data_IF_940340807234
#
_entry.id   IF_940340807234
#
_cell.length_a   1.000
_cell.length_b   1.000
_cell.length_c   1.000
_cell.angle_alpha   90.00
_cell.angle_beta   90.00
_cell.angle_gamma   90.00
#
_symmetry.space_group_name_H-M   'P 1'
#
loop_
_entity.id
_entity.type
_entity.pdbx_description
1 polymer ?
#
# COMPACT_ATOMS: atom_id res chain seq x y z
N UNK A 1 -5.36 -27.83 -29.89
CA UNK A 1 -7.04 -28.27 -29.70
C UNK A 1 -7.00 -29.61 -29.16
N UNK A 2 -7.68 -29.37 -27.33
CA UNK A 2 -7.96 -30.23 -26.69
C UNK A 2 -8.87 -29.22 -25.39
N UNK A 3 -10.26 -30.21 -25.62
CA UNK A 3 -10.93 -29.32 -24.61
C UNK A 3 -10.96 -29.56 -23.32
N UNK A 4 -10.63 -28.65 -22.66
CA UNK A 4 -11.15 -29.26 -21.14
C UNK A 4 -12.32 -28.79 -20.70
N UNK A 5 -13.40 -29.32 -21.10
CA UNK A 5 -14.69 -29.14 -20.09
C UNK A 5 -15.14 -29.32 -19.10
N UNK A 6 -14.72 -28.13 -17.78
CA UNK A 6 -15.14 -28.11 -16.85
C UNK A 6 -16.13 -27.65 -16.30
N UNK A 7 -16.87 -28.53 -15.57
CA UNK A 7 -18.18 -28.81 -15.53
C UNK A 7 -18.06 -27.62 -14.10
N UNK A 8 -19.44 -26.82 -14.60
CA UNK A 8 -19.65 -25.69 -13.25
C UNK A 8 -20.66 -26.43 -12.83
N UNK A 9 -20.13 -26.78 -11.32
CA UNK A 9 -21.19 -27.17 -10.33
C UNK A 9 -21.75 -25.95 -9.81
N UNK A 10 -23.22 -25.39 -10.19
CA UNK A 10 -23.84 -24.84 -9.33
C UNK A 10 -24.32 -24.85 -7.97
N UNK A 11 -23.85 -24.33 -6.81
CA UNK A 11 -24.52 -24.77 -5.52
C UNK A 11 -24.97 -23.43 -4.82
N UNK A 12 -26.46 -23.43 -4.73
CA UNK A 12 -26.74 -22.73 -4.29
C UNK A 12 -28.53 -23.61 -4.02
N UNK A 13 -29.26 -23.14 -2.87
CA UNK A 13 -29.62 -23.76 -1.97
C UNK A 13 -30.85 -24.37 -1.69
N UNK A 14 -30.96 -25.31 -1.00
CA UNK A 14 -32.42 -25.92 -0.78
C UNK A 14 -32.71 -25.16 0.31
N UNK A 15 -33.19 -24.54 0.61
CA UNK A 15 -34.61 -23.81 1.50
C UNK A 15 -35.92 -24.72 1.54
N UNK A 16 -35.54 -25.58 2.68
CA UNK A 16 -36.20 -26.57 3.05
C UNK A 16 -37.82 -25.66 3.80
N UNK A 17 -38.30 -25.60 3.64
CA UNK A 17 -40.19 -25.46 3.94
C UNK A 17 -39.64 -25.64 5.32
N UNK A 18 -40.16 -24.58 6.45
CA UNK A 18 -40.84 -25.12 7.97
C UNK A 18 -42.26 -25.56 7.70
N UNK A 19 -42.75 -26.52 8.34
CA UNK A 19 -43.69 -26.79 8.38
C UNK A 19 -44.82 -26.14 8.84
N UNK A 20 -45.94 -25.93 8.41
CA UNK A 20 -47.00 -25.22 8.98
C UNK A 20 -47.91 -25.79 10.43
N UNK A 21 -47.67 -25.28 11.87
CA UNK A 21 -48.11 -25.69 12.96
C UNK A 21 -48.28 -24.46 13.68
N UNK A 22 -50.08 -24.24 13.63
CA UNK A 22 -50.60 -23.59 14.89
C UNK A 22 -50.51 -22.12 14.84
N UNK A 23 -51.72 -21.86 14.55
CA UNK A 23 -51.65 -20.11 14.74
C UNK A 23 -51.81 -20.22 16.74
N UNK A 24 -51.75 -18.96 17.35
CA UNK A 24 -51.67 -18.67 18.55
C UNK A 24 -52.61 -18.24 19.19
N UNK A 25 -53.51 -18.41 19.81
CA UNK A 25 -54.45 -17.59 20.34
C UNK A 25 -53.99 -15.69 20.84
N UNK A 26 -55.06 -15.65 19.97
CA UNK A 26 -55.31 -13.88 20.34
C UNK A 26 -55.58 -13.50 21.77
N UNK A 27 -55.18 -13.33 22.95
CA UNK A 27 -55.63 -13.04 23.80
C UNK A 27 -54.30 -13.07 25.52
N UNK A 28 -53.30 -13.44 25.38
CA UNK A 28 -52.40 -12.82 26.16
C UNK A 28 -51.64 -12.04 26.42
N UNK A 29 -51.87 -10.85 26.86
CA UNK A 29 -50.82 -9.61 27.24
C UNK A 29 -50.00 -10.36 27.54
N UNK A 30 -48.48 -9.61 26.43
CA UNK A 30 -47.05 -10.38 26.70
C UNK A 30 -46.77 -9.82 27.96
N UNK A 31 -45.85 -10.71 28.62
CA UNK A 31 -45.81 -10.55 30.02
C UNK A 31 -44.99 -9.59 30.15
N UNK A 32 -45.07 -8.39 31.35
CA UNK A 32 -44.18 -6.81 31.45
C UNK A 32 -43.10 -8.03 31.84
N UNK A 33 -42.06 -7.71 30.42
CA UNK A 33 -40.36 -7.92 30.88
C UNK A 33 -40.02 -7.03 32.12
N UNK A 34 -39.76 -7.44 33.53
CA UNK A 34 -39.06 -6.37 34.32
C UNK A 34 -37.91 -6.17 34.01
N UNK A 35 -37.84 -4.68 33.57
CA UNK A 35 -36.32 -4.29 33.31
C UNK A 35 -35.37 -4.62 33.98
N UNK A 36 -34.04 -4.79 33.45
CA UNK A 36 -33.43 -5.47 34.58
C UNK A 36 -32.83 -3.83 35.54
N UNK A 37 -32.48 -4.60 36.76
CA UNK A 37 -32.54 -3.20 37.79
C UNK A 37 -30.74 -2.69 37.17
N UNK A 38 -30.92 -1.28 38.12
CA UNK A 38 -29.89 -1.02 37.23
C UNK A 38 -28.30 -1.67 37.80
N UNK A 39 -28.12 -3.07 38.97
CA UNK A 39 -27.13 -3.19 39.07
C UNK A 39 -27.26 -4.12 38.66
N UNK A 40 -27.95 -4.82 37.88
CA UNK A 40 -27.92 -6.01 36.88
C UNK A 40 -27.53 -5.76 35.24
N UNK A 41 -27.13 -4.46 34.83
CA UNK A 41 -26.88 -3.35 33.93
C UNK A 41 -25.33 -3.67 34.15
N UNK A 42 -24.96 -2.78 35.45
CA UNK A 42 -23.59 -2.98 35.92
C UNK A 42 -23.25 -4.38 35.83
N UNK A 43 -23.28 -5.19 36.51
CA UNK A 43 -22.46 -6.65 36.63
C UNK A 43 -22.59 -7.04 35.25
N UNK A 44 -23.35 -7.35 33.72
CA UNK A 44 -23.09 -7.47 33.00
C UNK A 44 -22.21 -7.27 32.10
N UNK A 45 -21.99 -5.51 32.19
CA UNK A 45 -21.30 -4.46 31.93
C UNK A 45 -19.85 -4.71 31.89
N UNK A 46 -19.38 -5.13 33.21
CA UNK A 46 -18.62 -5.84 34.06
C UNK A 46 -17.86 -7.08 33.37
N UNK A 47 -18.83 -7.82 34.05
CA UNK A 47 -18.75 -9.19 32.95
C UNK A 47 -17.96 -9.48 31.33
N UNK A 48 -19.09 -8.49 30.61
CA UNK A 48 -18.52 -8.28 29.45
C UNK A 48 -17.29 -8.13 28.84
N UNK A 49 -16.83 -6.35 30.00
CA UNK A 49 -15.39 -6.02 30.16
C UNK A 49 -14.44 -7.11 29.99
N UNK A 50 -14.80 -8.04 31.47
CA UNK A 50 -13.68 -8.45 32.03
C UNK A 50 -13.66 -9.94 30.76
N UNK A 51 -14.62 -10.32 30.05
CA UNK A 51 -14.63 -11.42 28.77
C UNK A 51 -13.50 -11.01 27.74
N UNK A 52 -13.88 -9.91 27.42
CA UNK A 52 -12.81 -9.46 26.78
C UNK A 52 -11.36 -8.89 26.97
N UNK A 53 -11.06 -8.32 28.09
CA UNK A 53 -9.94 -8.12 28.68
C UNK A 53 -9.20 -9.62 28.62
N UNK A 54 -10.03 -10.68 29.56
CA UNK A 54 -9.55 -12.06 29.41
C UNK A 54 -9.06 -12.49 28.48
N UNK A 55 -9.73 -12.09 27.20
CA UNK A 55 -8.82 -12.49 25.90
C UNK A 55 -7.83 -11.97 25.23
N UNK A 56 -7.46 -11.59 25.70
CA UNK A 56 -6.43 -10.07 24.83
C UNK A 56 -5.30 -10.13 26.20
N UNK A 57 -5.52 -10.36 27.28
CA UNK A 57 -4.57 -11.13 28.43
C UNK A 57 -3.01 -11.75 28.10
N UNK A 58 -3.20 -12.91 27.02
CA UNK A 58 -2.12 -13.52 26.10
C UNK A 58 -2.83 -12.64 24.37
N UNK A 59 -1.42 -12.11 24.16
CA UNK A 59 -2.46 -11.40 23.26
C UNK A 59 -2.33 -12.38 21.27
N UNK A 60 -3.47 -12.65 21.31
CA UNK A 60 -3.72 -13.67 19.45
C UNK A 60 -1.85 -12.89 18.96
N UNK A 61 -1.52 -13.82 18.31
CA UNK A 61 -0.29 -13.86 16.91
C UNK A 61 -0.35 -12.57 16.56
N UNK A 62 -0.18 -11.76 16.67
CA UNK A 62 0.08 -10.41 15.86
C UNK A 62 0.87 -10.18 14.69
N UNK A 63 0.28 -9.93 13.57
CA UNK A 63 0.64 -9.67 12.58
C UNK A 63 2.04 -9.48 12.19
N UNK A 64 3.53 -9.93 11.57
CA UNK A 64 4.82 -9.92 11.51
C UNK A 64 4.99 -8.32 10.68
N UNK A 65 3.93 -8.15 9.91
CA UNK A 65 4.13 -7.06 8.45
C UNK A 65 3.03 -6.18 9.04
N UNK A 66 3.37 -4.91 9.59
CA UNK A 66 2.68 -4.30 9.59
C UNK A 66 2.85 -2.87 8.47
N UNK A 67 1.97 -2.31 8.80
CA UNK A 67 2.36 -0.95 7.86
C UNK A 67 1.66 0.20 8.68
N UNK A 68 2.60 1.18 8.61
CA UNK A 68 2.66 2.60 8.84
C UNK A 68 1.92 3.83 7.80
N UNK A 69 1.13 4.43 8.53
CA UNK A 69 0.25 5.47 8.15
C UNK A 69 1.94 6.48 7.35
N UNK A 70 2.09 6.43 8.51
CA UNK A 70 3.58 7.72 8.02
C UNK A 70 4.78 6.54 7.94
N UNK A 71 5.36 6.89 6.62
CA UNK A 71 6.77 5.78 6.53
C UNK A 71 7.63 6.19 7.78
N UNK A 72 8.45 5.15 8.66
CA UNK A 72 9.78 5.61 9.35
C UNK A 72 11.07 6.39 8.83
N UNK A 73 10.93 6.66 7.88
CA UNK A 73 12.00 7.53 7.16
C UNK A 73 11.69 8.75 7.61
N UNK A 74 10.09 9.12 7.10
CA UNK A 74 9.60 10.79 7.23
C UNK A 74 9.67 11.60 8.50
N UNK A 75 9.17 10.48 9.02
CA UNK A 75 9.03 10.65 10.82
C UNK A 75 9.85 11.22 11.32
N UNK A 76 11.64 10.89 11.04
CA UNK A 76 12.84 10.98 11.04
C UNK A 76 13.59 12.71 10.66
N UNK A 77 12.74 12.85 9.71
CA UNK A 77 13.37 14.21 9.23
C UNK A 77 12.23 15.28 10.12
N UNK A 78 10.78 15.18 10.31
CA UNK A 78 10.27 15.63 11.45
C UNK A 78 10.62 15.51 12.61
N UNK A 79 11.03 16.96 13.21
CA UNK A 79 11.37 16.45 15.01
C UNK A 79 10.23 16.68 15.88
N UNK A 80 9.48 15.63 15.43
CA UNK A 80 7.92 15.34 16.11
C UNK A 80 8.59 14.79 17.47
N UNK A 81 8.59 15.78 18.41
CA UNK A 81 9.10 15.56 19.85
C UNK A 81 7.66 14.24 20.25
N UNK A 82 8.31 13.07 20.32
CA UNK A 82 7.06 11.92 20.91
C UNK A 82 6.31 12.79 21.59
N UNK A 83 4.69 12.89 21.94
CA UNK A 83 4.29 12.99 23.01
C UNK A 83 4.39 12.02 23.99
N UNK A 84 4.59 12.50 25.21
CA UNK A 84 4.69 11.24 26.20
C UNK A 84 3.48 10.78 26.44
N UNK A 85 3.59 8.91 25.81
CA UNK A 85 2.80 8.14 25.57
C UNK A 85 1.63 8.18 26.84
N UNK A 86 1.49 8.75 27.85
CA UNK A 86 0.83 8.84 28.78
C UNK A 86 -0.72 9.11 29.00
N UNK A 87 -0.25 10.22 28.19
CA UNK A 87 -1.73 11.39 28.30
C UNK A 87 -2.88 11.18 26.98
N UNK A 88 -1.99 10.90 26.04
CA UNK A 88 -2.97 11.04 24.95
C UNK A 88 -3.54 9.88 24.14
N UNK A 89 -3.41 8.41 24.76
CA UNK A 89 -3.67 7.22 24.55
C UNK A 89 -4.94 6.57 25.23
N UNK A 90 -5.03 7.33 26.46
CA UNK A 90 -6.14 7.18 27.27
C UNK A 90 -7.54 8.04 27.02
N UNK A 91 -7.63 8.81 25.46
CA UNK A 91 -8.90 9.55 25.30
C UNK A 91 -9.86 8.81 24.82
N UNK A 92 -9.59 7.33 24.40
CA UNK A 92 -10.27 6.59 23.39
C UNK A 92 -10.40 6.76 21.76
N UNK A 93 -9.45 7.70 21.78
CA UNK A 93 -9.16 8.04 20.27
C UNK A 93 -8.20 6.73 19.68
N UNK A 94 -7.97 5.96 19.22
CA UNK A 94 -7.74 5.05 18.51
C UNK A 94 -6.51 5.42 17.18
N UNK A 95 -5.56 5.09 17.03
CA UNK A 95 -4.41 5.67 15.90
C UNK A 95 -4.37 7.37 15.74
N UNK A 96 -4.09 7.76 17.32
CA UNK A 96 -4.18 9.25 17.49
C UNK A 96 -2.97 10.03 17.06
N UNK A 97 -3.04 9.78 15.59
CA UNK A 97 -2.07 10.70 14.72
C UNK A 97 -0.52 10.72 15.57
N UNK A 98 0.39 9.46 15.97
CA UNK A 98 1.48 9.31 16.48
C UNK A 98 2.42 8.76 15.57
N UNK A 99 3.31 8.77 15.36
CA UNK A 99 4.25 8.10 14.23
C UNK A 99 3.90 6.53 14.15
N UNK A 100 3.30 5.77 15.36
CA UNK A 100 3.02 4.56 14.89
C UNK A 100 2.12 3.90 14.61
N UNK A 101 1.04 5.13 14.21
CA UNK A 101 -0.04 5.11 13.30
C UNK A 101 -0.09 4.00 12.33
N UNK A 102 -1.03 3.40 12.61
CA UNK A 102 -1.24 1.77 11.37
C UNK A 102 -2.23 2.48 10.35
N UNK A 103 -1.32 1.98 8.98
CA UNK A 103 -2.70 2.30 7.77
C UNK A 103 -3.90 1.40 7.80
N UNK A 104 -5.34 1.83 8.52
CA UNK A 104 -6.18 0.90 8.36
C UNK A 104 -6.79 0.66 6.89
N UNK A 105 -5.71 0.76 5.72
CA UNK A 105 -6.63 0.24 4.61
C UNK A 105 -5.42 -1.03 3.85
N UNK A 106 -4.60 -1.29 5.39
CA UNK A 106 -3.60 -2.53 4.97
C UNK A 106 -4.88 -3.75 5.81
N UNK A 107 -5.28 -4.54 5.01
CA UNK A 107 -5.76 -6.12 5.55
C UNK A 107 -4.92 -6.35 6.69
N UNK A 108 -3.44 -6.23 6.37
CA UNK A 108 -2.61 -6.76 7.27
C UNK A 108 -2.21 -6.31 8.63
N UNK A 109 -3.15 -4.89 8.73
CA UNK A 109 -3.40 -4.33 10.03
C UNK A 109 -4.77 -5.22 10.98
N UNK A 110 -5.35 -5.72 9.75
CA UNK A 110 -7.38 -5.39 10.73
C UNK A 110 -6.72 -6.65 11.45
N UNK A 111 -6.35 -7.19 12.08
CA UNK A 111 -6.42 -7.85 13.14
C UNK A 111 -6.08 -7.58 14.29
N UNK A 112 -5.28 -6.76 13.98
CA UNK A 112 -4.59 -5.76 15.72
C UNK A 112 -5.27 -3.95 15.82
N UNK A 113 -5.77 -3.67 14.56
CA UNK A 113 -6.47 -3.30 14.82
C UNK A 113 -8.03 -3.40 15.38
N UNK A 114 -8.75 -4.30 15.29
CA UNK A 114 -9.55 -4.66 15.87
C UNK A 114 -9.62 -5.05 16.74
N UNK A 115 -8.46 -5.43 17.44
CA UNK A 115 -8.04 -6.12 19.03
C UNK A 115 -8.02 -4.52 19.90
N UNK A 116 -7.26 -3.75 19.17
CA UNK A 116 -7.28 -2.56 19.76
C UNK A 116 -8.67 -2.01 19.72
N UNK A 117 -9.50 -1.58 18.88
CA UNK A 117 -10.86 -1.25 18.80
C UNK A 117 -11.42 -1.21 19.79
N UNK A 118 -11.45 -2.43 20.25
CA UNK A 118 -12.56 -3.39 20.84
C UNK A 118 -11.51 -3.28 22.18
N UNK A 119 -10.79 -3.08 22.90
CA UNK A 119 -10.33 -2.53 24.12
C UNK A 119 -10.50 -0.89 24.15
N UNK A 120 -10.37 -0.37 23.57
CA UNK A 120 -10.86 0.76 23.71
C UNK A 120 -12.44 1.29 23.88
N UNK A 121 -12.91 0.20 22.69
CA UNK A 121 -14.58 -0.17 22.85
C UNK A 121 -14.63 -0.43 24.87
N UNK A 122 -14.24 -1.01 25.03
CA UNK A 122 -14.12 -1.63 26.21
C UNK A 122 -13.98 0.01 27.22
N UNK A 123 -12.77 0.14 27.74
CA UNK A 123 -12.65 1.43 28.36
C UNK A 123 -13.20 2.21 27.79
N UNK A 124 -13.86 2.76 26.88
CA UNK A 124 -15.12 3.80 26.92
C UNK A 124 -16.43 3.40 27.83
N UNK A 125 -17.03 2.00 27.64
CA UNK A 125 -17.74 1.64 28.63
C UNK A 125 -17.41 1.89 29.92
N UNK A 126 -16.60 1.44 30.34
CA UNK A 126 -15.90 1.66 31.50
C UNK A 126 -16.39 2.89 32.53
N UNK A 127 -15.65 3.62 31.65
CA UNK A 127 -15.27 5.23 31.37
C UNK A 127 -17.21 6.04 32.11
N UNK A 128 -18.04 5.42 30.81
CA UNK A 128 -19.66 5.34 30.72
C UNK A 128 -20.34 4.71 31.86
N UNK A 129 -19.76 4.27 32.88
CA UNK A 129 -20.35 3.57 33.62
C UNK A 129 -21.06 4.58 35.00
N UNK A 130 -22.26 4.75 35.12
CA UNK A 130 -22.63 5.25 36.30
C UNK A 130 -22.66 4.67 37.57
N UNK A 131 -21.76 4.88 38.54
CA UNK A 131 -21.70 3.97 39.69
C UNK A 131 -22.21 4.86 40.97
N UNK A 132 -23.05 4.41 41.40
CA UNK A 132 -23.60 4.92 43.03
C UNK A 132 -22.90 5.63 43.70
N UNK A 133 -22.62 6.01 44.41
CA UNK A 133 -21.98 6.99 45.36
C UNK A 133 -21.60 5.98 46.41
N UNK A 134 -22.99 5.05 46.99
CA UNK A 134 -22.44 4.13 48.24
C UNK A 134 -21.64 2.95 47.80
N UNK A 135 -21.59 2.43 46.76
CA UNK A 135 -20.95 1.30 46.13
C UNK A 135 -19.35 1.68 45.75
N UNK A 136 -18.67 1.64 46.66
CA UNK A 136 -17.34 1.33 46.57
C UNK A 136 -16.40 0.08 46.01
N UNK A 137 -17.16 -0.95 46.07
CA UNK A 137 -17.02 -2.21 45.63
C UNK A 137 -17.11 -2.27 44.35
N UNK A 138 -18.02 -1.42 43.44
CA UNK A 138 -18.25 -1.06 42.17
C UNK A 138 -17.26 -0.79 41.86
N UNK A 139 -16.69 0.61 41.92
CA UNK A 139 -15.49 1.92 41.63
C UNK A 139 -14.51 0.75 41.66
N UNK A 140 -14.18 0.52 42.73
CA UNK A 140 -12.84 -0.87 43.00
C UNK A 140 -12.88 -1.39 41.73
N UNK A 141 -14.00 -2.48 41.28
CA UNK A 141 -13.76 -3.25 40.25
C UNK A 141 -13.76 -3.02 39.16
N UNK A 142 -14.78 -1.66 38.27
CA UNK A 142 -14.09 -0.93 37.33
C UNK A 142 -13.07 -0.22 37.15
N UNK A 143 -12.14 0.48 38.18
CA UNK A 143 -10.93 0.93 38.39
C UNK A 143 -9.68 -0.16 38.12
N UNK A 144 -9.82 -1.42 39.07
CA UNK A 144 -8.98 -2.46 38.64
C UNK A 144 -9.36 -2.81 37.16
N UNK A 145 -10.78 -2.97 36.64
CA UNK A 145 -10.91 -3.43 35.38
C UNK A 145 -9.87 -2.41 34.13
N UNK A 146 -9.77 -0.96 34.64
CA UNK A 146 -9.86 0.07 33.72
C UNK A 146 -8.04 -0.33 33.55
N UNK A 147 -7.61 -0.38 34.65
CA UNK A 147 -6.34 -0.72 34.84
C UNK A 147 -5.54 -2.10 33.83
N UNK A 148 -6.47 -3.00 34.01
CA UNK A 148 -6.15 -4.05 33.20
C UNK A 148 -6.31 -3.66 31.72
N UNK A 149 -7.13 -2.86 31.16
CA UNK A 149 -7.56 -3.09 29.67
C UNK A 149 -5.85 -1.69 28.94
N UNK A 150 -5.77 -0.76 30.10
CA UNK A 150 -4.58 0.24 30.08
C UNK A 150 -3.18 -0.72 29.85
N UNK A 151 -3.40 -1.37 30.68
CA UNK A 151 -1.93 -2.44 30.42
C UNK A 151 -1.92 -3.42 29.04
N UNK A 152 -3.07 -3.71 28.46
CA UNK A 152 -3.54 -4.75 27.22
C UNK A 152 -3.09 -3.63 26.24
N UNK A 153 -3.57 -2.53 26.65
CA UNK A 153 -3.39 -0.96 24.98
C UNK A 153 -1.73 -0.95 25.35
N UNK A 154 -1.41 -0.73 26.41
CA UNK A 154 0.58 -0.22 26.63
C UNK A 154 0.93 -1.69 25.97
N UNK A 155 0.89 -2.69 25.95
CA UNK A 155 1.42 -3.78 25.37
C UNK A 155 1.34 -3.74 24.11
N UNK A 156 0.04 -3.21 23.00
CA UNK A 156 0.14 -3.17 21.75
C UNK A 156 0.60 -1.84 21.22
N UNK A 157 0.56 -1.16 22.35
CA UNK A 157 1.40 -0.03 21.89
C UNK A 157 3.10 0.01 21.85
N UNK A 158 3.32 -0.63 23.05
CA UNK A 158 5.10 -0.91 22.71
C UNK A 158 5.59 -1.82 21.93
N UNK A 159 4.59 -3.09 21.50
CA UNK A 159 4.99 -4.02 20.16
C UNK A 159 4.49 -2.96 18.56
N UNK A 160 3.60 -2.17 18.60
CA UNK A 160 3.96 -1.52 17.79
C UNK A 160 5.18 -0.48 17.32
N UNK A 161 5.38 0.36 18.28
CA UNK A 161 6.77 0.70 18.49
C UNK A 161 7.63 0.07 18.44
N UNK A 162 8.20 -1.09 18.72
CA UNK A 162 9.15 -1.99 18.77
C UNK A 162 8.83 -2.25 16.53
N UNK A 163 8.06 -2.79 16.31
CA UNK A 163 7.59 -2.74 14.97
C UNK A 163 8.26 -1.83 14.09
N UNK A 164 7.88 -0.92 14.69
CA UNK A 164 8.38 0.70 13.68
C UNK A 164 9.80 0.71 13.66
N UNK A 165 10.27 0.75 14.96
CA UNK A 165 11.72 0.93 15.21
C UNK A 165 12.48 -0.22 14.82
N UNK A 166 11.83 -1.93 14.25
CA UNK A 166 12.62 -2.49 13.63
C UNK A 166 12.79 -1.90 11.92
N UNK A 167 11.58 -1.59 11.94
CA UNK A 167 11.69 -1.37 10.56
C UNK A 167 12.21 0.61 9.88
N UNK A 168 12.52 1.08 10.86
CA UNK A 168 13.33 2.08 11.00
C UNK A 168 15.08 2.25 10.79
N UNK A 169 15.26 0.71 12.28
CA UNK A 169 16.55 0.58 12.10
C UNK A 169 16.85 -0.62 10.46
N UNK A 170 16.22 -0.95 10.03
CA UNK A 170 16.35 -1.78 8.96
C UNK A 170 16.77 -0.71 7.60
N UNK A 171 15.94 0.44 7.78
CA UNK A 171 16.05 1.55 7.24
C UNK A 171 17.43 1.93 6.64
N UNK A 172 17.74 2.36 8.28
CA UNK A 172 19.40 2.46 8.84
C UNK A 172 20.49 2.03 8.54
N UNK A 173 20.17 0.95 8.65
CA UNK A 173 21.28 -0.27 8.33
C UNK A 173 21.62 -0.74 6.78
N UNK A 174 20.69 -0.29 6.07
CA UNK A 174 20.58 -0.34 4.81
C UNK A 174 21.23 0.79 3.86
N UNK A 175 22.47 0.24 3.64
CA UNK A 175 23.12 1.28 2.89
C UNK A 175 22.70 1.55 0.89
N UNK A 176 22.08 0.56 0.98
CA UNK A 176 20.82 0.83 -0.38
C UNK A 176 19.93 1.15 0.17
N UNK A 177 19.25 2.03 -1.72
CA UNK A 177 17.82 2.32 -1.05
C UNK A 177 16.90 1.50 -1.11
N UNK A 178 16.00 1.58 0.27
CA UNK A 178 14.85 0.93 0.18
C UNK A 178 13.65 1.60 -0.48
N UNK A 179 13.19 0.93 -1.39
CA UNK A 179 12.14 1.11 -2.06
C UNK A 179 10.82 0.51 -1.80
N UNK A 180 9.67 1.64 -0.90
CA UNK A 180 8.35 0.67 -1.08
C UNK A 180 7.67 0.39 -2.13
N UNK A 181 7.59 -1.28 -1.99
CA UNK A 181 6.87 -2.08 -2.69
C UNK A 181 5.84 -2.42 -2.76
N UNK A 182 4.98 -1.61 -1.76
CA UNK A 182 3.80 -1.85 -0.97
C UNK A 182 2.65 -1.43 -2.05
N UNK A 183 3.20 -0.32 -2.54
CA UNK A 183 1.97 0.62 -3.41
C UNK A 183 2.08 -0.73 -4.74
N UNK A 184 2.81 -1.36 -5.01
CA UNK A 184 2.44 -2.41 -6.17
C UNK A 184 1.92 -3.76 -6.23
N UNK A 185 1.60 -4.12 -4.54
CA UNK A 185 0.84 -5.25 -3.91
C UNK A 185 0.00 -5.01 -4.16
N UNK A 186 -0.27 -3.84 -3.31
CA UNK A 186 -2.08 -3.37 -2.90
C UNK A 186 -2.89 -3.36 -4.53
N UNK A 187 -3.74 -3.86 -4.67
CA UNK A 187 -4.70 -4.15 -5.69
C UNK A 187 -5.24 -2.66 -5.56
N UNK A 188 -5.39 -1.26 -6.16
CA UNK A 188 -5.90 -0.31 -6.12
C UNK A 188 -7.69 -0.10 -5.86
N UNK A 189 -8.14 -1.30 -6.54
CA UNK A 189 -9.26 -1.28 -6.59
C UNK A 189 -9.89 -2.63 -5.77
N UNK A 190 -9.27 -2.92 -4.81
CA UNK A 190 -10.20 -3.80 -3.92
C UNK A 190 -11.01 -2.65 -3.04
N UNK A 191 -10.67 -1.49 -2.79
CA UNK A 191 -11.70 -0.33 -2.02
C UNK A 191 -12.73 0.54 -2.88
N UNK A 192 -12.62 0.50 -4.30
CA UNK A 192 -13.48 0.76 -5.14
C UNK A 192 -14.67 -0.03 -5.29
N UNK A 193 -16.03 0.81 -5.27
CA UNK A 193 -17.17 -0.14 -5.56
C UNK A 193 -16.92 0.05 -7.29
N UNK A 194 -18.02 -1.35 -7.69
CA UNK A 194 -18.10 -2.04 -9.21
C UNK A 194 -18.22 -0.60 -9.80
N UNK A 195 -19.15 0.47 -9.41
CA UNK A 195 -19.45 1.74 -10.41
C UNK A 195 -18.51 2.61 -10.61
N UNK A 196 -17.14 2.43 -9.90
CA UNK A 196 -16.30 3.43 -10.46
C UNK A 196 -15.40 2.53 -10.71
N UNK A 197 -14.87 1.38 -10.20
CA UNK A 197 -14.14 0.49 -11.44
C UNK A 197 -14.48 0.11 -12.89
N UNK A 198 -15.79 -0.31 -13.51
CA UNK A 198 -15.63 -0.49 -14.67
C UNK A 198 -15.90 0.71 -15.75
N UNK A 199 -15.55 1.74 -15.73
CA UNK A 199 -15.16 2.82 -16.18
C UNK A 199 -13.71 2.94 -16.48
N UNK A 200 -13.24 3.06 -14.86
CA UNK A 200 -11.47 2.85 -15.43
C UNK A 200 -10.67 1.88 -16.20
N UNK A 201 -11.85 0.81 -15.67
CA UNK A 201 -11.04 -0.90 -16.44
C UNK A 201 -11.27 -0.31 -18.06
N UNK A 202 -12.50 -0.19 -18.21
CA UNK A 202 -12.86 0.70 -19.99
C UNK A 202 -11.82 1.16 -20.33
N UNK A 203 -11.41 2.20 -19.25
CA UNK A 203 -10.22 3.07 -20.51
C UNK A 203 -9.08 2.93 -20.12
N UNK A 204 -8.63 2.19 -19.02
CA UNK A 204 -7.23 1.53 -19.13
C UNK A 204 -7.10 0.44 -20.16
N UNK A 205 -8.32 -0.67 -20.62
CA UNK A 205 -8.34 -1.04 -21.54
C UNK A 205 -8.08 -0.47 -23.07
N UNK A 206 -9.03 0.32 -23.11
CA UNK A 206 -8.97 0.95 -24.37
C UNK A 206 -7.50 1.86 -24.55
N UNK A 207 -6.94 1.78 -23.85
CA UNK A 207 -5.40 2.98 -24.15
C UNK A 207 -4.41 2.00 -24.42
N UNK A 208 -4.30 0.64 -22.76
CA UNK A 208 -3.50 -0.20 -23.23
C UNK A 208 -3.57 -1.69 -24.45
N UNK A 209 -4.74 -1.52 -24.70
CA UNK A 209 -4.73 -2.95 -25.42
C UNK A 209 -5.37 -2.64 -26.53
N UNK A 210 -6.27 -1.94 -26.98
CA UNK A 210 -6.91 -1.24 -28.17
C UNK A 210 -6.06 -0.06 -28.98
N UNK A 211 -4.86 0.42 -28.19
CA UNK A 211 -3.97 1.82 -28.56
C UNK A 211 -5.08 3.00 -28.54
N UNK A 212 -5.84 3.11 -28.25
CA UNK A 212 -7.11 4.21 -28.33
C UNK A 212 -6.05 5.52 -27.53
N UNK A 213 -6.49 6.54 -28.63
CA UNK A 213 -5.57 7.77 -28.37
C UNK A 213 -5.97 8.41 -27.07
N UNK A 214 -5.36 9.31 -26.56
CA UNK A 214 -5.25 9.55 -24.82
C UNK A 214 -6.38 10.66 -25.12
N UNK A 215 -6.76 11.36 -26.24
CA UNK A 215 -8.11 12.55 -26.00
C UNK A 215 -8.90 11.89 -26.36
N UNK A 216 -9.14 10.92 -27.11
CA UNK A 216 -10.55 9.82 -27.18
C UNK A 216 -10.46 9.54 -25.72
N UNK A 217 -9.67 8.65 -24.92
CA UNK A 217 -10.18 8.10 -23.63
C UNK A 217 -10.35 9.07 -22.82
N UNK A 218 -9.93 10.45 -22.74
CA UNK A 218 -10.38 11.40 -22.03
C UNK A 218 -11.46 11.48 -21.77
N UNK A 219 -12.11 11.53 -23.26
CA UNK A 219 -13.57 12.04 -24.07
C UNK A 219 -14.22 10.95 -22.92
N UNK A 220 -14.21 9.52 -23.13
CA UNK A 220 -14.88 8.38 -22.61
C UNK A 220 -14.93 8.95 -20.92
N UNK A 221 -13.64 9.07 -20.34
CA UNK A 221 -13.68 9.11 -18.91
C UNK A 221 -15.08 10.46 -18.71
N UNK A 222 -14.84 11.74 -19.76
CA UNK A 222 -16.12 12.64 -19.02
C UNK A 222 -16.99 12.51 -19.65
N UNK A 223 -17.65 11.49 -20.75
CA UNK A 223 -18.84 10.80 -20.87
C UNK A 223 -19.62 10.51 -19.46
N UNK A 224 -18.80 9.09 -18.95
CA UNK A 224 -18.83 8.55 -17.60
C UNK A 224 -19.29 9.15 -16.73
N UNK A 225 -18.12 10.30 -16.40
CA UNK A 225 -18.48 11.03 -15.06
C UNK A 225 -20.26 12.29 -15.11
N UNK A 226 -19.99 12.26 -16.50
CA UNK A 226 -21.57 13.11 -16.67
C UNK A 226 -22.45 11.90 -16.43
N UNK A 227 -22.51 10.73 -17.04
CA UNK A 227 -23.02 9.81 -16.32
C UNK A 227 -23.31 9.37 -14.87
N UNK A 228 -22.49 9.06 -13.95
CA UNK A 228 -22.70 8.96 -12.76
C UNK A 228 -23.23 10.60 -11.95
N UNK A 229 -22.94 11.60 -12.10
CA UNK A 229 -23.28 13.18 -12.00
C UNK A 229 -25.01 13.01 -11.66
N UNK A 230 -25.77 12.11 -12.54
CA UNK A 230 -27.06 11.60 -12.70
C UNK A 230 -27.37 10.29 -11.77
N UNK A 231 -26.92 9.72 -11.32
CA UNK A 231 -27.05 8.82 -10.08
C UNK A 231 -26.86 9.24 -8.94
N UNK A 232 -26.31 10.22 -8.94
CA UNK A 232 -25.86 10.83 -7.67
C UNK A 232 -25.11 10.14 -6.78
N UNK A 233 -23.76 9.59 -7.61
CA UNK A 233 -22.48 9.16 -7.10
C UNK A 233 -21.58 10.09 -7.20
N UNK A 234 -20.46 9.66 -5.95
CA UNK A 234 -19.41 10.69 -5.75
C UNK A 234 -18.38 10.55 -7.27
N UNK A 235 -19.25 11.36 -7.53
CA UNK A 235 -17.97 12.05 -8.54
C UNK A 235 -16.55 12.08 -8.74
N UNK A 236 -16.21 12.74 -7.07
CA UNK A 236 -14.42 12.76 -6.86
C UNK A 236 -14.13 11.69 -6.90
N UNK A 237 -14.45 10.29 -7.29
CA UNK A 237 -13.81 9.19 -7.57
C UNK A 237 -13.00 8.81 -8.31
N UNK A 238 -14.27 9.16 -9.78
CA UNK A 238 -13.47 8.91 -10.85
C UNK A 238 -12.09 10.18 -11.77
N UNK A 239 -11.31 9.53 -11.80
CA UNK A 239 -10.32 10.72 -12.22
C UNK A 239 -10.83 11.97 -13.80
N UNK A 240 -10.31 12.36 -13.56
CA UNK A 240 -10.42 13.58 -15.05
C UNK A 240 -9.53 13.41 -16.34
N UNK A 241 -8.59 12.30 -15.86
CA UNK A 241 -7.41 12.59 -16.83
C UNK A 241 -6.88 10.76 -17.10
N UNK A 242 -6.83 10.40 -18.09
CA UNK A 242 -6.40 9.28 -19.03
C UNK A 242 -5.32 9.20 -17.77
N UNK A 243 -3.88 9.75 -17.86
CA UNK A 243 -2.84 9.56 -16.80
C UNK A 243 -2.90 9.35 -15.45
N UNK A 244 -4.26 9.96 -14.81
CA UNK A 244 -5.13 9.57 -13.48
C UNK A 244 -5.49 7.80 -13.71
N UNK A 245 -5.69 7.69 -14.57
CA UNK A 245 -6.71 6.64 -14.23
C UNK A 245 -5.36 5.27 -14.62
N UNK A 246 -4.61 5.53 -15.34
CA UNK A 246 -3.42 4.49 -15.87
C UNK A 246 -2.85 4.47 -14.54
N UNK A 247 -1.99 5.86 -13.70
CA UNK A 247 -1.40 5.89 -11.83
C UNK A 247 -2.28 4.95 -11.10
N UNK A 248 -4.07 5.13 -11.16
CA UNK A 248 -4.57 4.29 -10.29
C UNK A 248 -4.62 2.63 -10.84
N UNK A 249 -4.08 2.06 -11.62
CA UNK A 249 -3.57 0.90 -11.76
C UNK A 249 -2.24 0.57 -11.74
N UNK A 250 -1.46 1.72 -11.48
CA UNK A 250 -0.44 1.19 -10.94
C UNK A 250 0.54 0.71 -12.96
N UNK A 251 0.01 1.45 -13.90
CA UNK A 251 0.20 1.34 -15.42
C UNK A 251 0.97 2.12 -16.22
N UNK A 252 1.07 3.44 -15.23
CA UNK A 252 1.76 4.36 -16.21
C UNK A 252 3.03 4.50 -15.53
N UNK A 253 4.11 4.60 -16.23
CA UNK A 253 5.67 4.07 -15.71
C UNK A 253 6.22 5.41 -14.48
N UNK A 254 6.82 4.65 -13.67
CA UNK A 254 7.63 6.07 -13.04
C UNK A 254 9.01 6.72 -13.58
N UNK A 255 8.32 7.39 -14.29
CA UNK A 255 9.31 8.40 -15.12
C UNK A 255 10.02 9.11 -14.58
N UNK A 256 11.42 9.57 -14.33
CA UNK A 256 11.68 11.09 -14.26
C UNK A 256 12.11 11.85 -15.66
N UNK A 257 11.88 13.19 -15.67
CA UNK A 257 11.82 13.68 -16.89
C UNK A 257 12.98 14.71 -16.93
N UNK A 258 14.11 14.42 -17.92
CA UNK A 258 15.98 14.90 -17.55
C UNK A 258 15.33 15.81 -18.83
N UNK A 259 16.07 16.88 -19.23
CA UNK A 259 16.31 17.80 -20.46
C UNK A 259 17.70 17.33 -20.89
N UNK A 260 17.91 16.97 -21.85
CA UNK A 260 18.89 16.80 -22.75
C UNK A 260 19.48 17.68 -23.66
N UNK A 261 20.43 18.05 -23.61
CA UNK A 261 21.32 18.73 -24.22
C UNK A 261 22.11 18.00 -25.53
N UNK A 262 21.32 18.58 -27.15
CA UNK A 262 21.62 18.09 -28.39
C UNK A 262 23.04 18.13 -28.63
N UNK A 263 23.62 19.22 -27.74
CA UNK A 263 25.26 19.14 -28.13
C UNK A 263 26.30 18.35 -27.36
N UNK A 264 25.78 18.15 -26.11
CA UNK A 264 26.93 17.51 -25.05
C UNK A 264 26.69 16.42 -24.46
N UNK A 265 24.99 15.62 -24.79
CA UNK A 265 24.68 15.12 -24.07
C UNK A 265 23.80 15.32 -22.50
N UNK A 266 24.78 16.33 -21.85
CA UNK A 266 24.21 16.64 -20.54
C UNK A 266 22.96 16.58 -20.05
N UNK A 267 22.33 15.81 -18.98
CA UNK A 267 21.30 15.89 -18.47
C UNK A 267 21.02 16.44 -17.45
N UNK A 268 19.87 17.27 -17.15
CA UNK A 268 19.49 18.72 -16.39
C UNK A 268 17.95 18.03 -15.79
N UNK A 269 17.78 17.89 -14.21
CA UNK A 269 16.54 17.82 -13.94
C UNK A 269 15.39 18.73 -14.53
N UNK A 270 13.99 17.74 -14.50
CA UNK A 270 12.98 18.96 -15.54
C UNK A 270 12.22 19.20 -14.19
N UNK A 271 11.75 20.18 -13.61
CA UNK A 271 11.39 20.82 -12.17
C UNK A 271 9.86 20.20 -13.10
N UNK A 272 9.51 18.95 -12.20
CA UNK A 272 8.20 18.43 -11.60
C UNK A 272 7.75 19.48 -10.82
N UNK A 273 6.14 19.79 -11.33
CA UNK A 273 5.16 20.30 -10.83
C UNK A 273 4.93 19.06 -9.53
N UNK A 274 6.37 19.43 -8.54
CA UNK A 274 5.58 18.06 -7.52
C UNK A 274 4.30 18.49 -7.05
N UNK A 275 3.18 17.38 -7.53
CA UNK A 275 1.42 18.09 -6.86
C UNK A 275 1.46 18.39 -5.38
N UNK A 276 2.52 18.46 -4.36
CA UNK A 276 2.65 17.98 -3.26
C UNK A 276 3.17 19.51 -2.80
N UNK A 277 4.14 19.87 -3.02
CA UNK A 277 5.22 20.79 -3.46
C UNK A 277 4.53 22.36 -3.63
N UNK A 278 3.85 23.14 -2.84
CA UNK A 278 3.14 24.18 -3.01
C UNK A 278 3.53 25.36 -2.66
N UNK A 279 4.96 24.86 -2.42
CA UNK A 279 6.29 25.98 -2.53
C UNK A 279 6.09 26.73 -4.03
N UNK A 280 5.49 27.59 -3.93
CA UNK A 280 5.36 28.23 -6.01
C UNK A 280 6.28 28.55 -6.69
N UNK A 281 7.96 28.42 -5.51
CA UNK A 281 9.39 28.61 -6.66
C UNK A 281 9.86 27.38 -7.05
N UNK A 282 9.36 26.98 -8.46
CA UNK A 282 9.99 26.26 -9.12
C UNK A 282 11.48 26.72 -9.65
N UNK A 283 12.67 26.05 -9.41
CA UNK A 283 13.35 26.20 -9.95
C UNK A 283 13.37 26.80 -11.13
N UNK A 284 13.99 27.67 -11.62
CA UNK A 284 14.04 28.52 -12.87
C UNK A 284 15.02 27.34 -14.04
N UNK A 285 14.28 27.03 -15.12
CA UNK A 285 15.01 26.02 -16.05
C UNK A 285 16.10 26.70 -16.92
N UNK A 286 17.47 26.41 -16.35
CA UNK A 286 18.74 26.39 -17.81
C UNK A 286 18.44 27.06 -18.75
N UNK A 287 18.04 28.03 -19.03
CA UNK A 287 18.14 28.85 -20.67
C UNK A 287 19.38 27.72 -21.87
N UNK A 288 20.27 27.75 -21.02
CA UNK A 288 21.93 27.08 -22.19
C UNK A 288 22.50 25.92 -21.25
N UNK A 289 22.79 25.34 -21.96
CA UNK A 289 23.54 24.46 -21.24
C UNK A 289 25.24 24.46 -20.50
N UNK A 290 25.11 24.51 -19.45
CA UNK A 290 26.22 25.01 -18.36
C UNK A 290 27.03 23.72 -17.92
N UNK A 291 27.09 22.41 -18.90
CA UNK A 291 28.13 21.58 -18.43
C UNK A 291 29.26 22.14 -19.31
N UNK A 292 30.54 21.41 -18.56
CA UNK A 292 31.87 21.80 -18.83
C UNK A 292 32.25 20.34 -18.88
N UNK A 293 33.13 19.89 -19.82
CA UNK A 293 34.02 18.93 -19.98
C UNK A 293 34.83 18.12 -18.83
N UNK A 294 35.82 19.64 -18.55
CA UNK A 294 36.80 19.30 -17.61
C UNK A 294 36.43 21.28 -16.86
N UNK A 295 37.49 21.23 -16.04
CA UNK A 295 36.63 22.30 -14.94
C UNK A 295 37.58 23.74 -15.52
N UNK A 296 37.94 23.49 -16.78
CA UNK A 296 39.05 24.66 -17.49
C UNK A 296 38.17 25.18 -18.64
N UNK A 297 37.17 23.90 -19.49
CA UNK A 297 36.78 24.20 -20.80
C UNK A 297 35.69 25.29 -20.56
N UNK A 298 35.03 25.65 -21.80
CA UNK A 298 34.14 26.79 -21.87
C UNK A 298 32.73 25.63 -21.62
N UNK A 299 32.21 26.34 -21.22
CA UNK A 299 30.19 26.03 -20.84
C UNK A 299 30.13 25.45 -22.49
N UNK A 300 29.74 24.38 -22.46
CA UNK A 300 28.74 23.98 -23.48
C UNK A 300 27.72 25.33 -24.45
N UNK A 301 26.93 25.62 -23.50
CA UNK A 301 25.91 27.12 -23.90
C UNK A 301 25.01 27.03 -24.68
N UNK A 302 24.44 25.43 -25.71
CA UNK A 302 23.31 24.92 -26.55
C UNK A 302 22.42 25.42 -25.81
N UNK A 303 21.68 25.85 -26.63
CA UNK A 303 20.29 26.01 -25.95
C UNK A 303 19.28 25.12 -25.68
N UNK A 304 19.33 24.95 -24.42
CA UNK A 304 18.15 23.64 -23.86
C UNK A 304 16.92 23.92 -24.12
N UNK A 305 16.58 25.28 -24.55
CA UNK A 305 14.46 25.27 -24.51
C UNK A 305 14.45 25.71 -26.41
N UNK A 306 13.44 25.40 -26.57
CA UNK A 306 13.04 26.56 -28.27
C UNK A 306 12.64 27.16 -27.94
N UNK A 307 11.78 27.70 -26.52
CA UNK A 307 11.29 28.71 -25.97
C UNK A 307 11.17 28.60 -24.94
N UNK A 308 10.76 30.19 -24.04
CA UNK A 308 11.55 29.81 -22.66
C UNK A 308 10.61 28.88 -21.78
N UNK A 309 9.79 28.23 -22.07
CA UNK A 309 9.45 27.15 -21.42
C UNK A 309 9.14 25.56 -22.13
N UNK A 310 9.63 25.20 -23.18
CA UNK A 310 9.60 24.08 -23.47
C UNK A 310 10.98 23.52 -24.20
N UNK A 311 11.42 22.19 -23.52
CA UNK A 311 12.78 21.87 -23.49
C UNK A 311 13.07 21.31 -24.92
N UNK A 312 14.25 21.63 -25.46
CA UNK A 312 14.57 21.20 -27.03
C UNK A 312 14.11 19.66 -26.80
N UNK A 313 15.17 18.73 -26.20
CA UNK A 313 14.78 17.22 -26.04
C UNK A 313 14.19 16.92 -24.37
N UNK A 314 13.95 16.09 -24.14
CA UNK A 314 13.34 15.58 -23.16
C UNK A 314 13.69 14.04 -22.66
N UNK A 315 14.67 13.47 -22.02
CA UNK A 315 14.91 12.29 -22.03
C UNK A 315 13.96 11.74 -20.79
N UNK A 316 13.12 10.79 -20.88
CA UNK A 316 12.59 10.18 -20.00
C UNK A 316 13.32 8.65 -19.01
N UNK A 317 14.15 8.75 -18.10
CA UNK A 317 14.93 8.49 -17.14
C UNK A 317 13.71 7.32 -15.83
N UNK A 318 13.67 6.04 -16.70
CA UNK A 318 12.89 4.99 -15.29
C UNK A 318 14.47 4.80 -14.33
N UNK A 319 13.64 4.63 -13.14
CA UNK A 319 14.23 4.64 -11.93
C UNK A 319 14.55 2.67 -11.84
N UNK A 320 15.77 2.49 -12.54
CA UNK A 320 15.83 1.02 -12.33
C UNK A 320 15.33 -0.02 -11.30
N UNK A 321 15.56 0.60 -10.07
CA UNK A 321 15.26 -0.25 -9.02
C UNK A 321 13.52 -0.02 -8.68
N UNK A 322 12.79 1.27 -8.91
CA UNK A 322 11.35 1.69 -8.99
C UNK A 322 10.93 0.74 -9.83
N UNK A 323 10.79 0.44 -11.01
CA UNK A 323 10.85 -0.74 -12.27
C UNK A 323 11.12 -1.87 -11.30
N UNK A 324 11.99 -2.66 -10.86
CA UNK A 324 12.52 -3.48 -10.83
C UNK A 324 11.56 -4.03 -9.58
N UNK A 325 11.17 -3.33 -8.56
CA UNK A 325 10.42 -3.52 -7.26
C UNK A 325 9.24 -3.85 -8.20
N UNK A 326 8.28 -2.75 -8.90
CA UNK A 326 7.26 -3.41 -10.14
C UNK A 326 6.89 -4.54 -10.57
N UNK A 327 8.35 -4.47 -11.16
CA UNK A 327 8.47 -5.81 -11.61
C UNK A 327 8.19 -7.77 -11.45
N UNK A 328 9.04 -7.27 -9.63
CA UNK A 328 8.71 -8.20 -8.79
C UNK A 328 7.47 -8.23 -8.39
N UNK A 329 6.76 -7.32 -7.42
CA UNK A 329 5.99 -7.30 -7.28
C UNK A 329 4.28 -7.64 -7.93
N UNK A 330 4.76 -8.59 -9.13
CA UNK A 330 3.53 -9.14 -9.81
C UNK A 330 3.29 -10.42 -9.32
N UNK A 331 1.84 -10.64 -9.64
CA UNK A 331 1.40 -11.78 -9.59
C UNK A 331 2.17 -12.64 -10.58
N UNK A 332 2.76 -14.04 -9.45
CA UNK A 332 3.53 -14.82 -10.66
C UNK A 332 4.79 -14.95 -10.89
N UNK A 333 5.29 -14.03 -10.70
CA UNK A 333 7.05 -13.49 -11.43
C UNK A 333 8.11 -13.88 -10.59
N UNK A 334 7.89 -14.08 -8.65
CA UNK A 334 8.49 -14.53 -8.15
C UNK A 334 8.35 -16.30 -8.32
N UNK A 335 7.40 -16.55 -8.82
CA UNK A 335 7.45 -18.02 -9.56
C UNK A 335 8.32 -18.26 -10.75
N UNK A 336 7.76 -17.58 -11.81
CA UNK A 336 8.97 -17.64 -12.95
C UNK A 336 10.22 -17.27 -12.52
N UNK A 337 10.68 -17.13 -11.61
CA UNK A 337 11.95 -16.59 -11.66
C UNK A 337 12.63 -17.37 -10.56
N UNK A 338 11.68 -18.25 -10.01
CA UNK A 338 12.31 -19.63 -8.92
C UNK A 338 12.39 -20.66 -10.27
N UNK A 339 11.09 -21.04 -11.08
CA UNK A 339 11.36 -21.85 -11.85
C UNK A 339 12.51 -21.89 -13.36
N UNK A 340 13.10 -20.20 -13.24
CA UNK A 340 13.57 -20.06 -14.36
C UNK A 340 15.33 -20.54 -13.61
N UNK A 341 15.71 -20.54 -12.50
CA UNK A 341 16.83 -20.67 -11.67
C UNK A 341 16.47 -22.30 -11.63
N UNK A 342 15.50 -23.09 -11.33
CA UNK A 342 15.69 -24.65 -11.79
C UNK A 342 15.84 -25.30 -12.60
N UNK A 343 14.86 -24.97 -13.80
CA UNK A 343 15.59 -25.22 -15.07
C UNK A 343 17.08 -24.69 -15.68
N UNK A 344 17.72 -23.64 -15.11
CA UNK A 344 19.00 -23.08 -15.04
C UNK A 344 20.12 -24.36 -14.12
N UNK A 345 19.52 -25.02 -13.37
CA UNK A 345 20.08 -25.67 -12.73
C UNK A 345 20.09 -27.54 -12.90
N UNK A 346 19.22 -27.81 -13.65
CA UNK A 346 18.79 -29.05 -14.92
C UNK A 346 19.18 -28.86 -16.26
N UNK A 347 19.91 -27.82 -16.43
CA UNK A 347 19.84 -27.85 -18.06
C UNK A 347 21.28 -29.13 -17.92
N UNK A 348 20.99 -30.14 -18.90
CA UNK A 348 22.25 -30.63 -19.90
C UNK A 348 23.23 -29.43 -20.61
N UNK A 349 23.65 -30.17 -21.69
CA UNK A 349 24.88 -29.67 -22.50
C UNK A 349 24.48 -28.29 -23.37
N UNK A 350 22.94 -28.62 -23.62
CA UNK A 350 22.29 -27.73 -24.85
C UNK A 350 21.63 -26.42 -23.97
N UNK A 351 22.17 -25.60 -24.06
CA UNK A 351 21.57 -24.02 -23.73
C UNK A 351 20.72 -23.85 -24.44
N UNK A 352 19.55 -23.88 -23.76
CA UNK A 352 18.63 -23.43 -24.30
C UNK A 352 17.65 -21.57 -23.93
N UNK A 353 18.62 -21.52 -22.95
CA UNK A 353 18.43 -19.79 -22.27
C UNK A 353 19.68 -19.04 -21.77
N UNK A 354 20.03 -17.93 -21.66
CA UNK A 354 20.61 -17.43 -21.08
C UNK A 354 21.19 -17.67 -19.81
N UNK A 355 20.42 -17.84 -18.74
CA UNK A 355 20.27 -18.45 -17.44
C UNK A 355 20.95 -19.77 -17.51
N UNK A 356 20.88 -20.66 -18.61
CA UNK A 356 21.74 -21.95 -18.59
C UNK A 356 23.55 -21.83 -19.42
N UNK A 357 23.43 -20.55 -19.44
CA UNK A 357 24.93 -20.51 -19.97
C UNK A 357 25.54 -20.82 -18.90
N UNK A 358 26.74 -21.23 -19.11
CA UNK A 358 27.83 -22.27 -18.17
C UNK A 358 28.70 -21.17 -17.35
N UNK A 359 29.11 -19.20 -17.86
CA UNK A 359 29.52 -18.47 -17.48
C UNK A 359 28.00 -17.76 -16.21
N UNK A 360 26.58 -17.80 -16.58
CA UNK A 360 25.37 -17.80 -14.93
C UNK A 360 25.42 -19.00 -14.19
N UNK A 361 25.39 -20.09 -14.60
CA UNK A 361 25.60 -21.39 -13.74
C UNK A 361 26.94 -20.88 -12.29
N UNK A 362 28.49 -20.55 -13.43
CA UNK A 362 29.78 -20.53 -12.73
C UNK A 362 29.64 -19.54 -11.86
N UNK A 363 28.94 -18.18 -12.27
CA UNK A 363 29.36 -17.45 -11.37
C UNK A 363 29.28 -17.36 -9.92
N UNK A 364 29.99 -17.09 -8.97
CA UNK A 364 30.05 -16.46 -7.76
C UNK A 364 29.76 -15.86 -7.25
N UNK A 365 28.87 -15.50 -6.47
CA UNK A 365 28.24 -14.32 -5.58
C UNK A 365 29.46 -13.96 -4.02
N UNK A 366 29.46 -12.49 -3.86
CA UNK A 366 30.36 -12.40 -2.73
C UNK A 366 30.47 -12.90 -1.96
N UNK A 367 29.08 -14.09 -2.12
CA UNK A 367 29.41 -14.97 -0.27
C UNK A 367 30.25 -16.46 -1.17
N UNK A 368 30.55 -17.01 -2.08
CA UNK A 368 30.82 -17.88 -2.62
C UNK A 368 29.95 -18.82 -3.01
N UNK A 369 29.00 -18.56 -2.87
CA UNK A 369 27.20 -19.46 -3.78
C UNK A 369 27.02 -19.18 -5.21
N UNK A 370 26.52 -19.71 -5.81
CA UNK A 370 26.02 -19.17 -7.13
C UNK A 370 25.21 -18.36 -6.90
N UNK A 371 24.48 -17.72 -8.29
CA UNK A 371 23.88 -16.98 -8.38
C UNK A 371 22.54 -18.12 -8.44
N UNK A 372 22.35 -19.15 -8.85
CA UNK A 372 21.34 -19.95 -8.99
C UNK A 372 20.99 -20.75 -7.58
N UNK A 373 22.09 -20.37 -6.69
CA UNK A 373 21.56 -21.31 -5.10
C UNK A 373 21.28 -20.14 -4.03
N UNK A 374 20.93 -19.51 -4.69
CA UNK A 374 19.81 -18.77 -3.90
C UNK A 374 18.92 -19.15 -2.42
N UNK A 375 19.27 -18.52 -0.90
CA UNK A 375 18.54 -18.38 -0.03
C UNK A 375 17.33 -18.54 -0.06
N UNK A 376 16.45 -19.08 0.35
CA UNK A 376 14.92 -19.12 0.73
C UNK A 376 14.86 -17.82 1.10
N UNK A 377 13.39 -16.78 0.35
CA UNK A 377 13.44 -15.30 1.00
C UNK A 377 14.34 -13.71 0.18
N UNK A 378 15.53 -14.75 -0.32
CA UNK A 378 16.16 -13.83 -1.05
C UNK A 378 16.19 -14.40 -2.81
N UNK A 379 16.43 -13.17 -3.75
CA UNK A 379 16.28 -13.38 -5.16
C UNK A 379 17.70 -12.55 -5.78
N UNK A 380 18.20 -13.26 -6.21
CA UNK A 380 19.43 -12.68 -7.21
C UNK A 380 19.32 -12.55 -8.28
N UNK A 381 19.59 -11.47 -9.22
CA UNK A 381 19.03 -10.87 -10.20
C UNK A 381 20.08 -10.75 -10.64
N UNK A 382 19.91 -11.04 -11.90
CA UNK A 382 21.40 -11.01 -13.32
C UNK A 382 20.22 -9.72 -14.32
N UNK A 383 20.55 -8.60 -14.65
CA UNK A 383 20.71 -8.17 -15.88
C UNK A 383 21.53 -7.53 -16.65
N UNK A 384 21.43 -8.40 -17.87
CA UNK A 384 22.57 -7.88 -19.51
C UNK A 384 21.21 -6.77 -19.70
N UNK A 385 22.90 -5.45 -19.92
CA UNK A 385 22.62 -4.42 -20.58
C UNK A 385 22.92 -5.09 -22.26
N UNK A 386 21.67 -4.81 -23.28
CA UNK A 386 22.21 -4.72 -24.55
C UNK A 386 22.26 -3.08 -25.07
N UNK A 387 23.02 -2.69 -25.40
CA UNK A 387 22.96 -1.26 -26.07
C UNK A 387 23.24 -1.02 -27.10
N UNK A 388 21.75 -0.44 -28.26
CA UNK A 388 22.24 -0.51 -29.26
C UNK A 388 22.10 0.82 -29.45
N UNK A 389 23.38 1.33 -29.97
CA UNK A 389 24.18 2.94 -30.20
C UNK A 389 23.47 3.39 -31.55
N UNK A 390 23.40 2.21 -32.57
CA UNK A 390 22.68 2.26 -33.79
C UNK A 390 22.00 3.33 -34.18
N UNK A 391 21.40 4.20 -33.74
CA UNK A 391 20.26 5.06 -34.43
C UNK A 391 20.91 5.67 -36.06
N UNK A 392 20.53 4.62 -37.07
CA UNK A 392 21.09 5.40 -38.32
C UNK A 392 20.41 6.35 -38.65
N UNK A 393 19.26 6.94 -38.29
CA UNK A 393 18.30 7.96 -38.53
C UNK A 393 18.90 9.18 -38.06
N UNK A 394 20.22 9.45 -37.06
CA UNK A 394 20.56 10.53 -36.53
C UNK A 394 21.43 11.18 -37.29
N UNK A 395 20.88 12.10 -38.61
CA UNK A 395 21.66 12.74 -39.32
C UNK A 395 21.57 13.65 -37.93
N UNK A 396 23.01 14.49 -38.47
CA UNK A 396 23.68 15.63 -37.35
C UNK A 396 23.26 16.98 -38.09
#
# INVERSE_FOLDING_TARGET
MDRIGGSLRRCSPALSAPSSSLLPHPNSAPPQALLPGPNDLFERQIRHARMIVTRYLVPPPLPNNLLFKVHPKDARASSLELPHASNTIHSGVYNSNTPYDLDEAFEGNHSFLEVEHELCGVLAILYGLEIPHQRRDYRNQRDNLVAEVKVCLDRLLRWTSARWELAASNLANHRGSIIDSLRYIRPPASTLGSSTLIPLLVVASLHSLFGVPRRVCEVVLAGFRVQFSTSGDDLQRIPKTLSATLRFFDLDPDVRRLIHCVTCGALYPYPYPDPNNTSNTQPALPQFCIFRHHPGAAACNASLLRNPSQPRNVYFHQVLRNWLARFICRPGMEDHIRHSAELARASGEAVNDIMQSQGIREFRWPDSTTVLNCPDGEYRLFFALSVDVFNPLAEG
#
